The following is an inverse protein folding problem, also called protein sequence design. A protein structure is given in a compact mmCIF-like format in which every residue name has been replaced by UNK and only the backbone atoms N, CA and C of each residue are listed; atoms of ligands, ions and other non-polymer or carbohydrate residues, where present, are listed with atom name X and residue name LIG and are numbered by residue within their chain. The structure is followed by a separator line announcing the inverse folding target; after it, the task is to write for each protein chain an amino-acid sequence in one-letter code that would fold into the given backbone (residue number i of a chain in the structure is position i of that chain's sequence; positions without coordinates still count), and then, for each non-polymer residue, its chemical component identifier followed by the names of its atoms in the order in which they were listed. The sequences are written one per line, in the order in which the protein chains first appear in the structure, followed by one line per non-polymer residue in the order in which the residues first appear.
data_IF_463776991150
#
_entry.id   IF_463776991150
#
_cell.length_a   1.000
_cell.length_b   1.000
_cell.length_c   1.000
_cell.angle_alpha   90.00
_cell.angle_beta   90.00
_cell.angle_gamma   90.00
#
_symmetry.space_group_name_H-M   'P 1'
#
loop_
_entity.id
_entity.type
_entity.pdbx_description
1 polymer ?
#
# COMPACT_ATOMS: atom_id res chain seq x y z
N UNK A 1 -10.25 -5.66 -3.42
CA UNK A 1 -9.11 -5.75 -2.79
C UNK A 1 -8.10 -4.66 -3.30
N UNK A 2 -7.11 -4.86 -3.86
CA UNK A 2 -6.29 -3.96 -4.73
C UNK A 2 -6.84 -2.30 -4.79
N UNK A 3 -7.49 -2.67 -5.45
CA UNK A 3 -8.42 -1.15 -5.87
C UNK A 3 -9.03 -0.98 -4.73
N UNK A 4 -9.60 -1.41 -3.56
CA UNK A 4 -10.16 -0.15 -3.02
C UNK A 4 -8.62 0.15 -1.45
N UNK A 5 -7.43 -0.72 -1.62
CA UNK A 5 -6.37 -0.40 -0.98
C UNK A 5 -5.73 1.31 -1.51
N UNK A 6 -5.86 0.69 -3.05
CA UNK A 6 -5.45 2.07 -3.63
C UNK A 6 -6.58 3.38 -3.96
N UNK A 7 -8.00 2.90 -3.39
CA UNK A 7 -8.83 4.10 -3.64
C UNK A 7 -8.35 5.06 -1.96
N UNK A 8 -8.00 4.01 -0.82
CA UNK A 8 -7.72 4.48 0.33
C UNK A 8 -6.08 5.57 -0.02
N UNK A 9 -5.39 5.27 -0.73
CA UNK A 9 -4.12 5.56 -0.72
C UNK A 9 -4.08 7.02 -1.57
N UNK A 10 -5.33 6.82 -2.29
CA UNK A 10 -5.47 8.40 -3.27
C UNK A 10 -6.35 8.90 -2.59
N UNK A 11 -7.19 9.00 -1.56
CA UNK A 11 -7.98 9.51 -0.81
C UNK A 11 -6.93 9.93 0.24
N UNK A 12 -6.16 9.41 1.16
CA UNK A 12 -5.23 9.78 1.94
C UNK A 12 -4.34 10.87 1.08
N UNK A 13 -3.66 10.88 0.08
CA UNK A 13 -3.17 12.24 -1.25
C UNK A 13 -3.77 13.22 -1.50
N UNK A 14 -5.11 13.14 -1.74
CA UNK A 14 -5.68 14.25 -2.11
C UNK A 14 -6.28 15.05 -0.80
N UNK A 15 -6.23 14.15 0.48
CA UNK A 15 -6.38 14.78 1.66
C UNK A 15 -5.44 16.20 1.99
N UNK A 16 -3.97 15.58 1.41
CA UNK A 16 -2.52 16.21 1.56
C UNK A 16 -2.84 17.09 0.38
N UNK A 17 -3.32 16.92 -0.23
CA UNK A 17 -3.48 18.35 -1.40
C UNK A 17 -2.65 17.66 -2.57
N UNK A 18 -2.28 16.43 -2.23
CA UNK A 18 -1.48 15.34 -3.44
C UNK A 18 -2.50 14.70 -4.46
N UNK A 19 -2.04 14.89 -5.55
CA UNK A 19 -2.54 14.04 -6.65
C UNK A 19 -1.34 12.90 -6.94
N UNK A 20 -1.89 11.83 -6.46
CA UNK A 20 -1.23 10.63 -7.14
C UNK A 20 -1.73 9.65 -7.81
N UNK A 21 -0.19 8.77 -8.58
CA UNK A 21 -1.01 8.58 -10.27
C UNK A 21 -1.36 6.61 -9.55
N UNK A 22 -2.17 6.14 -10.36
CA UNK A 22 -2.99 5.19 -9.73
C UNK A 22 -1.65 4.00 -9.74
N UNK A 23 -2.16 2.78 -9.34
CA UNK A 23 -1.12 1.47 -9.56
C UNK A 23 -1.02 0.90 -10.93
N UNK A 24 -2.02 1.27 -11.91
CA UNK A 24 -1.72 1.41 -13.16
C UNK A 24 -0.76 2.26 -14.12
N UNK A 25 -1.01 3.70 -13.54
CA UNK A 25 -0.11 4.38 -14.65
C UNK A 25 1.10 4.62 -14.21
N UNK A 26 1.00 4.11 -12.88
CA UNK A 26 2.69 3.92 -11.69
C UNK A 26 3.24 3.14 -12.21
N UNK A 27 2.57 1.87 -12.88
CA UNK A 27 3.68 1.00 -13.49
C UNK A 27 3.67 1.30 -15.35
N UNK A 28 2.45 1.65 -15.75
CA UNK A 28 2.76 2.18 -17.25
C UNK A 28 4.30 3.36 -17.57
N UNK A 29 4.08 4.49 -16.55
CA UNK A 29 5.24 4.97 -16.30
C UNK A 29 6.77 4.26 -16.06
N UNK A 30 6.92 3.21 -15.42
CA UNK A 30 8.06 2.63 -15.06
C UNK A 30 8.26 1.64 -16.67
N UNK A 31 7.31 1.41 -17.75
CA UNK A 31 7.77 0.24 -18.37
C UNK A 31 7.29 -1.17 -18.04
N UNK A 32 6.08 -1.04 -16.95
CA UNK A 32 5.96 -2.43 -16.52
C UNK A 32 4.47 -2.93 -17.33
N UNK A 33 4.23 -2.24 -17.80
CA UNK A 33 3.14 -2.12 -18.43
C UNK A 33 2.52 -1.47 -19.47
N UNK A 34 2.39 -2.13 -20.53
CA UNK A 34 1.63 -0.59 -22.31
C UNK A 34 0.74 -0.29 -22.12
N UNK A 35 0.79 0.73 -22.41
CA UNK A 35 -0.52 1.78 -22.43
C UNK A 35 -1.58 2.11 -23.45
N UNK A 36 -1.75 0.54 -24.11
CA UNK A 36 -2.57 0.21 -24.95
C UNK A 36 -3.67 -0.81 -24.10
N UNK A 37 -3.26 -1.16 -22.83
CA UNK A 37 -4.07 -1.89 -22.63
C UNK A 37 -4.33 -1.11 -21.01
N UNK A 38 -4.64 -0.07 -20.97
CA UNK A 38 -5.18 0.89 -19.86
C UNK A 38 -6.85 0.60 -19.67
N UNK A 39 -7.19 0.07 -19.97
CA UNK A 39 -8.53 -0.44 -20.13
C UNK A 39 -8.75 -2.20 -19.50
N UNK A 40 -7.46 -2.83 -19.35
CA UNK A 40 -7.77 -3.97 -18.54
C UNK A 40 -7.82 -3.91 -17.09
N UNK A 41 -8.52 -5.01 -15.96
CA UNK A 41 -8.31 -4.80 -15.11
C UNK A 41 -6.86 -5.37 -14.98
N UNK A 42 -6.74 -4.37 -13.59
CA UNK A 42 -5.43 -4.98 -13.13
C UNK A 42 -5.18 -6.33 -12.65
N UNK A 43 -5.86 -7.41 -11.93
CA UNK A 43 -5.60 -8.77 -11.98
C UNK A 43 -5.22 -9.28 -13.88
N UNK A 44 -6.01 -8.72 -14.71
CA UNK A 44 -5.10 -9.51 -16.05
C UNK A 44 -3.75 -8.41 -16.38
N UNK A 45 -3.55 -7.67 -16.55
CA UNK A 45 -2.05 -7.12 -16.36
C UNK A 45 -1.30 -7.59 -15.63
N UNK A 46 -1.57 -7.89 -14.71
CA UNK A 46 -0.72 -8.63 -13.64
C UNK A 46 -0.66 -9.85 -13.62
N UNK A 47 -1.30 -10.73 -14.56
CA UNK A 47 -0.88 -12.43 -14.49
C UNK A 47 -0.65 -12.47 -15.89
N UNK A 48 -0.57 -11.35 -17.35
CA UNK A 48 -0.54 -11.77 -18.74
C UNK A 48 0.71 -11.06 -18.72
N UNK A 49 1.55 -9.97 -18.64
CA UNK A 49 2.61 -8.72 -18.40
C UNK A 49 3.68 -10.03 -18.54
N UNK A 50 4.19 -9.35 -19.36
CA UNK A 50 5.72 -10.00 -19.78
C UNK A 50 6.64 -9.87 -19.15
N UNK A 51 6.34 -8.84 -18.37
CA UNK A 51 7.67 -8.28 -17.31
C UNK A 51 7.04 -9.24 -15.82
N UNK A 52 6.23 -9.30 -15.24
CA UNK A 52 5.27 -9.62 -13.95
C UNK A 52 5.29 -11.57 -13.99
N UNK A 53 4.93 -12.01 -15.01
CA UNK A 53 4.69 -13.60 -15.22
C UNK A 53 6.07 -14.19 -14.98
N UNK A 54 7.49 -13.37 -15.48
CA UNK A 54 9.13 -14.13 -14.93
C UNK A 54 9.18 -13.98 -13.58
N UNK A 55 8.50 -13.04 -12.51
CA UNK A 55 8.73 -12.90 -11.38
C UNK A 55 8.09 -14.00 -10.10
N UNK A 56 8.78 -14.79 -9.76
CA UNK A 56 8.60 -15.64 -8.40
C UNK A 56 8.15 -14.71 -7.47
N UNK A 57 7.20 -15.36 -6.55
CA UNK A 57 6.59 -14.75 -5.29
C UNK A 57 7.30 -15.36 -4.43
N UNK A 58 7.40 -15.03 -3.00
CA UNK A 58 8.10 -15.66 -1.83
C UNK A 58 7.30 -16.91 -1.92
N UNK A 59 8.43 -18.30 -1.19
CA UNK A 59 7.46 -19.28 -0.78
C UNK A 59 7.17 -19.73 0.72
N UNK A 60 7.33 -18.58 1.60
CA UNK A 60 7.51 -18.37 3.29
C UNK A 60 6.46 -17.00 3.52
N UNK A 61 6.41 -17.05 4.19
CA UNK A 61 5.32 -15.90 4.66
C UNK A 61 6.53 -14.85 6.16
N UNK A 62 7.17 -15.10 6.09
CA UNK A 62 8.76 -14.25 6.48
C UNK A 62 9.22 -13.80 5.71
N UNK A 63 8.75 -12.97 4.89
CA UNK A 63 9.28 -12.27 3.88
C UNK A 63 9.08 -10.73 3.98
N UNK A 64 10.25 -10.34 2.95
CA UNK A 64 9.50 -8.57 3.03
C UNK A 64 8.43 -8.04 2.74
N UNK A 65 7.39 -8.79 1.56
CA UNK A 65 6.63 -8.04 1.07
C UNK A 65 5.50 -7.91 2.65
N UNK A 66 5.56 -8.86 3.34
CA UNK A 66 4.78 -8.74 4.67
C UNK A 66 5.40 -8.15 5.72
N UNK A 67 6.71 -8.58 5.96
CA UNK A 67 7.45 -8.05 7.12
C UNK A 67 7.94 -6.15 7.01
N UNK A 68 8.52 -5.84 6.14
CA UNK A 68 8.84 -4.43 5.84
C UNK A 68 7.65 -3.98 5.34
N UNK A 69 6.85 -4.23 3.87
CA UNK A 69 5.97 -3.65 3.00
C UNK A 69 4.97 -3.33 4.21
N UNK A 70 4.28 -3.71 4.71
CA UNK A 70 3.36 -3.83 5.95
C UNK A 70 3.65 -2.68 7.12
N UNK A 71 5.00 -3.19 7.95
CA UNK A 71 5.04 -2.60 8.76
C UNK A 71 5.32 -0.66 8.70
N UNK A 72 6.56 -0.98 7.23
CA UNK A 72 6.79 1.01 7.25
C UNK A 72 6.00 1.08 6.25
N UNK A 73 5.14 0.54 5.48
CA UNK A 73 4.09 1.50 4.19
C UNK A 73 2.45 1.35 5.15
N UNK A 74 1.99 -0.11 4.93
CA UNK A 74 1.01 -0.01 4.94
C UNK A 74 0.53 0.93 6.48
N UNK A 75 0.83 0.46 8.02
CA UNK A 75 0.98 0.89 9.28
C UNK A 75 0.73 2.70 9.11
N UNK A 76 1.99 2.77 8.47
CA UNK A 76 2.52 4.49 8.02
C UNK A 76 0.54 5.12 7.60
N UNK A 77 0.31 4.28 6.33
CA UNK A 77 -0.97 4.77 5.38
C UNK A 77 -1.81 4.81 6.91
N UNK A 78 -1.96 3.90 7.47
CA UNK A 78 -3.28 3.81 8.67
C UNK A 78 -2.97 4.77 9.36
N UNK A 79 -1.78 4.94 9.85
CA UNK A 79 -1.72 5.74 11.16
C UNK A 79 -1.70 7.46 11.05
N UNK A 80 -1.51 7.61 9.38
CA UNK A 80 -1.67 9.05 8.80
C UNK A 80 -3.32 8.96 8.76
N UNK A 81 -4.05 8.03 8.24
CA UNK A 81 -5.63 7.74 8.14
C UNK A 81 -6.57 8.64 9.14
N UNK A 82 -6.35 7.95 10.50
CA UNK A 82 -6.71 8.49 11.50
C UNK A 82 -6.02 10.04 12.23
N UNK A 83 -5.09 10.42 11.91
CA UNK A 83 -4.76 11.23 11.86
C UNK A 83 -5.23 12.50 11.10
N UNK A 84 -5.87 12.40 10.27
CA UNK A 84 -6.37 12.98 8.91
C UNK A 84 -7.76 12.95 8.91
N UNK A 85 -8.05 12.51 9.32
CA UNK A 85 -9.80 11.77 9.99
C UNK A 85 -9.70 11.35 7.85
N UNK A 86 -9.32 10.33 7.33
CA UNK A 86 -9.69 9.29 6.41
C UNK A 86 -9.46 7.69 6.59
N UNK A 87 -10.51 7.48 6.66
CA UNK A 87 -10.79 5.62 6.88
C UNK A 87 -10.12 4.86 6.23
N UNK A 88 -9.20 3.73 6.77
CA UNK A 88 -8.61 3.06 5.40
C UNK A 88 -8.52 1.52 6.31
N UNK A 89 -9.73 1.19 5.75
CA UNK A 89 -10.59 0.61 6.42
C UNK A 89 -9.87 -1.36 6.00
N UNK A 90 -9.57 -0.81 4.40
CA UNK A 90 -8.94 -2.08 3.61
C UNK A 90 -7.74 -2.52 4.42
N UNK A 91 -6.52 -1.30 4.34
CA UNK A 91 -5.43 -1.29 4.63
C UNK A 91 -5.37 -1.88 6.12
N UNK A 92 -6.34 -1.69 7.32
CA UNK A 92 -6.29 -2.15 8.36
C UNK A 92 -6.84 -3.65 8.29
N UNK A 93 -7.25 -3.91 7.85
CA UNK A 93 -8.16 -5.74 7.89
C UNK A 93 -6.52 -6.01 6.99
N UNK A 94 -5.48 -5.91 6.53
CA UNK A 94 -4.53 -6.20 5.66
C UNK A 94 -3.64 -6.58 7.16
N UNK A 95 -3.20 -5.50 7.70
CA UNK A 95 -2.44 -5.67 8.94
C UNK A 95 -2.49 -6.42 9.76
N UNK A 96 -4.11 -6.67 9.75
CA UNK A 96 -4.54 -7.55 11.32
C UNK A 96 -4.53 -8.93 10.68
N UNK A 97 -4.27 -9.11 9.14
CA UNK A 97 -4.10 -10.21 8.77
C UNK A 97 -2.82 -10.45 8.86
N UNK A 98 -1.88 -9.87 8.47
CA UNK A 98 -0.36 -10.31 8.15
C UNK A 98 -0.34 -10.14 9.91
N UNK A 99 -0.49 -9.23 10.70
CA UNK A 99 -0.35 -9.86 12.49
C UNK A 99 -0.52 -11.04 12.39
N UNK A 100 -1.54 -11.59 12.33
CA UNK A 100 -2.06 -12.81 12.68
C UNK A 100 -1.22 -14.04 11.98
N UNK A 101 -0.75 -14.07 10.88
CA UNK A 101 0.31 -14.78 10.11
C UNK A 101 1.70 -14.88 10.84
N UNK A 102 2.23 -13.53 11.04
CA UNK A 102 3.50 -13.59 11.44
C UNK A 102 3.51 -13.33 13.01
N UNK A 103 2.37 -14.00 13.84
CA UNK A 103 2.37 -13.51 15.21
C UNK A 103 2.87 -12.25 16.01
N UNK A 104 2.70 -11.47 15.29
CA UNK A 104 3.25 -9.94 15.58
C UNK A 104 2.54 -9.12 15.15
N UNK A 105 2.13 -7.80 16.30
CA UNK A 105 1.56 -6.65 16.64
C UNK A 105 1.75 -6.02 15.55
N UNK A 106 1.64 -5.40 14.19
CA UNK A 106 1.98 -4.39 13.43
C UNK A 106 1.83 -2.94 13.91
N UNK A 107 0.32 -2.77 14.32
CA UNK A 107 -0.10 -1.29 14.47
C UNK A 107 1.29 -1.15 15.74
N UNK A 108 1.34 -1.89 16.60
CA UNK A 108 2.43 -1.79 17.70
C UNK A 108 4.04 -1.68 17.36
N UNK A 109 4.40 -2.45 16.40
CA UNK A 109 5.27 -2.52 15.62
C UNK A 109 5.72 -1.53 14.52
N UNK A 110 5.05 -1.39 13.89
CA UNK A 110 4.90 -0.55 12.41
C UNK A 110 5.58 0.68 12.22
N UNK A 111 5.96 1.49 11.45
CA UNK A 111 6.64 3.07 11.42
C UNK A 111 4.90 3.53 11.53
N UNK A 112 4.67 4.70 12.36
CA UNK A 112 3.65 5.93 12.90
C UNK A 112 4.28 6.85 12.54
N UNK A 113 2.82 7.94 12.44
CA UNK A 113 3.35 9.62 12.08
C UNK A 113 4.00 10.14 13.33
N UNK A 114 3.65 9.29 14.57
CA UNK A 114 3.86 9.44 16.25
C UNK A 114 5.65 9.58 16.01
N UNK A 115 5.85 7.96 15.28
CA UNK A 115 7.23 8.10 14.88
C UNK A 115 8.58 8.42 14.09
N UNK A 116 7.84 9.37 13.27
CA UNK A 116 8.51 10.34 12.36
C UNK A 116 8.32 11.69 13.09
N UNK A 117 7.60 11.92 14.10
CA UNK A 117 7.15 12.79 14.71
C UNK A 117 6.16 14.10 14.01
N UNK A 118 4.94 14.14 14.52
CA UNK A 118 4.11 14.78 14.56
C UNK A 118 3.81 16.69 13.93
N UNK A 119 4.89 16.93 14.91
CA UNK A 119 5.24 18.44 15.32
C UNK A 119 5.97 18.82 13.59
N UNK A 120 6.76 18.14 13.40
CA UNK A 120 7.81 18.16 12.18
C UNK A 120 6.61 18.14 10.76
N UNK A 121 5.84 17.18 10.95
CA UNK A 121 4.74 17.23 10.22
C UNK A 121 3.98 18.55 9.91
N UNK A 122 3.71 19.06 11.02
CA UNK A 122 2.31 20.34 10.70
C UNK A 122 1.43 20.00 11.38
N UNK A 123 1.24 18.73 11.92
CA UNK A 123 0.29 17.86 12.86
C UNK A 123 0.46 18.73 14.25
N UNK A 124 -0.65 18.70 14.78
CA UNK A 124 -0.47 19.44 16.77
C UNK A 124 -1.37 18.53 17.34
#
# INVERSE_FOLDING_TARGET
LLHAVELERLTLGRKLGFELSTAKEARIERGYLERQDEDEPLNRLFNTSPVFSQIKGPNHVKNRYLTEDIAFGLVLWSSLGREIDVATPNIDAIIVLASTILERDFFEEGLTIDELGKDKLGFE
#
